data_IF_836609457725
#
_entry.id   IF_836609457725
#
_cell.length_a   1.000
_cell.length_b   1.000
_cell.length_c   1.000
_cell.angle_alpha   90.00
_cell.angle_beta   90.00
_cell.angle_gamma   90.00
#
_symmetry.space_group_name_H-M   'P 1'
#
loop_
_entity.id
_entity.type
_entity.pdbx_description
1 polymer ?
#
# COMPACT_ATOMS: atom_id res chain seq x y z
N UNK A 1 24.99 17.98 16.11
CA UNK A 1 24.63 18.64 15.14
C UNK A 1 24.22 17.65 14.37
N UNK A 2 22.26 17.55 13.90
CA UNK A 2 22.33 15.97 13.56
C UNK A 2 20.69 15.76 14.56
N UNK A 3 19.99 17.09 13.98
CA UNK A 3 18.52 16.58 14.56
C UNK A 3 18.07 15.55 13.25
N UNK A 4 18.09 14.27 13.74
CA UNK A 4 17.20 13.47 13.03
C UNK A 4 16.36 13.05 13.06
N UNK A 5 14.81 14.22 12.76
CA UNK A 5 13.63 14.30 12.80
C UNK A 5 12.80 13.37 12.03
N UNK A 6 12.90 12.14 12.69
CA UNK A 6 12.17 10.64 12.09
C UNK A 6 11.11 11.10 10.92
N UNK A 7 11.56 11.08 9.83
CA UNK A 7 10.61 11.70 8.82
C UNK A 7 9.67 10.38 9.06
N UNK A 8 8.33 10.97 9.24
CA UNK A 8 6.86 9.97 8.82
C UNK A 8 6.93 8.67 7.84
N UNK A 9 6.81 7.57 8.36
CA UNK A 9 6.94 6.61 7.48
C UNK A 9 6.24 6.95 6.52
N UNK A 10 6.66 6.58 5.41
CA UNK A 10 6.31 6.36 4.09
C UNK A 10 5.10 4.88 3.23
N UNK A 11 3.86 5.12 3.28
CA UNK A 11 3.28 3.63 2.81
C UNK A 11 3.19 3.96 1.16
N UNK A 12 3.84 3.10 0.33
CA UNK A 12 3.29 3.34 -1.17
C UNK A 12 2.25 2.18 -1.08
N UNK A 13 0.95 2.45 -2.05
CA UNK A 13 0.22 1.94 -2.65
C UNK A 13 -0.24 2.00 -4.21
N UNK A 14 -0.79 1.01 -4.60
CA UNK A 14 -0.91 0.65 -5.84
C UNK A 14 -2.50 1.02 -5.97
N UNK A 15 -2.94 1.90 -6.42
CA UNK A 15 -4.29 2.25 -6.72
C UNK A 15 -4.95 1.72 -8.24
N UNK A 16 -4.54 0.91 -8.51
CA UNK A 16 -4.83 0.26 -10.29
C UNK A 16 -6.77 -0.32 -9.38
N UNK A 17 -7.59 -0.27 -10.09
CA UNK A 17 -8.84 -0.59 -9.46
C UNK A 17 -9.38 -1.07 -10.78
N UNK A 18 -8.32 -2.60 -11.78
CA UNK A 18 -9.08 -3.01 -13.10
C UNK A 18 -9.12 -4.49 -13.04
N UNK A 19 -8.73 -5.29 -14.15
CA UNK A 19 -8.48 -6.62 -14.01
C UNK A 19 -7.10 -7.44 -13.66
N UNK A 20 -6.53 -6.36 -13.44
CA UNK A 20 -5.20 -6.45 -13.28
C UNK A 20 -4.81 -6.25 -11.48
N UNK A 21 -5.50 -5.09 -10.74
CA UNK A 21 -5.55 -4.66 -9.33
C UNK A 21 -6.70 -4.34 -8.64
N UNK A 22 -6.72 -4.10 -7.54
CA UNK A 22 -7.70 -3.88 -6.15
C UNK A 22 -7.43 -2.81 -5.39
N UNK A 23 -7.41 -1.84 -6.30
CA UNK A 23 -7.28 -0.43 -5.29
C UNK A 23 -8.02 -0.18 -4.97
N UNK A 24 -9.74 -0.14 -4.84
CA UNK A 24 -11.16 0.26 -3.82
C UNK A 24 -10.62 -0.89 -2.57
N UNK A 25 -10.31 -1.87 -2.99
CA UNK A 25 -10.21 -3.13 -1.75
C UNK A 25 -8.99 -2.70 -0.65
N UNK A 26 -8.00 -2.53 -1.76
CA UNK A 26 -6.81 -2.10 -0.87
C UNK A 26 -6.99 -0.59 0.31
N UNK A 27 -7.66 0.69 -0.47
CA UNK A 27 -8.63 1.66 0.15
C UNK A 27 -9.34 1.56 1.24
N UNK A 28 -10.42 0.35 1.50
CA UNK A 28 -11.09 -0.22 2.55
C UNK A 28 -9.88 -0.44 3.95
N UNK A 29 -8.92 -1.19 3.23
CA UNK A 29 -8.24 -2.03 4.22
C UNK A 29 -7.78 -0.78 5.27
N UNK A 30 -7.14 0.18 3.99
CA UNK A 30 -6.49 1.77 4.53
C UNK A 30 -7.02 2.33 5.68
N UNK A 31 -8.60 2.30 5.46
CA UNK A 31 -9.58 2.95 6.07
C UNK A 31 -9.80 2.23 7.55
N UNK A 32 -9.48 1.12 7.25
CA UNK A 32 -9.74 -0.22 8.71
C UNK A 32 -7.93 0.62 9.72
N UNK A 33 -6.93 0.56 8.97
CA UNK A 33 -5.97 0.54 9.19
C UNK A 33 -6.05 2.03 10.26
N UNK A 34 -6.15 3.06 9.50
CA UNK A 34 -6.70 3.99 10.01
C UNK A 34 -6.19 5.03 11.06
N UNK A 35 -6.86 4.58 12.09
CA UNK A 35 -6.93 4.53 14.10
C UNK A 35 -5.39 4.58 14.17
N UNK A 36 -4.40 3.39 13.61
CA UNK A 36 -3.24 2.98 14.12
C UNK A 36 -2.38 3.65 13.32
N UNK A 37 -2.26 4.49 12.08
CA UNK A 37 -1.62 4.84 10.71
C UNK A 37 -1.38 6.74 11.17
N UNK A 38 -1.64 6.89 11.91
CA UNK A 38 -1.26 8.19 12.82
C UNK A 38 -0.05 8.91 12.28
N UNK A 39 0.52 9.97 11.85
CA UNK A 39 1.74 9.99 11.46
C UNK A 39 2.85 9.06 10.07
N UNK A 40 1.67 8.67 9.41
CA UNK A 40 2.08 7.89 7.78
C UNK A 40 1.58 8.53 6.63
N UNK A 41 2.32 8.37 6.44
CA UNK A 41 1.91 9.52 4.93
C UNK A 41 1.76 8.37 3.91
N UNK A 42 0.54 8.26 3.55
CA UNK A 42 0.25 7.36 2.04
C UNK A 42 0.17 8.16 0.98
N UNK A 43 0.86 7.28 -0.21
CA UNK A 43 0.71 7.93 -1.46
C UNK A 43 0.41 6.61 -2.72
N UNK A 44 -0.58 7.25 -2.96
CA UNK A 44 -1.53 6.93 -4.17
C UNK A 44 -0.83 6.65 -5.13
N UNK A 45 -0.73 5.40 -5.91
CA UNK A 45 -0.28 5.46 -7.08
C UNK A 45 -1.17 4.73 -8.38
N UNK A 46 -1.15 5.03 -9.52
CA UNK A 46 -1.76 4.50 -10.66
C UNK A 46 -3.74 4.62 -10.39
N UNK A 47 -3.44 5.93 -9.58
CA UNK A 47 -4.89 6.38 -8.73
C UNK A 47 -5.77 7.47 -9.56
N UNK A 48 -5.70 7.36 -11.15
CA UNK A 48 -6.21 8.78 -12.03
C UNK A 48 -7.88 8.32 -12.29
N UNK A 49 -8.22 7.35 -12.22
CA UNK A 49 -9.73 7.48 -11.90
C UNK A 49 -10.87 7.93 -11.65
N UNK A 50 -11.48 8.48 -11.78
CA UNK A 50 -12.85 9.39 -11.08
C UNK A 50 -13.06 8.55 -9.78
N UNK A 51 -13.83 7.30 -9.73
CA UNK A 51 -13.88 6.46 -8.37
C UNK A 51 -13.04 6.57 -7.35
N UNK A 52 -11.87 6.13 -7.85
CA UNK A 52 -10.35 6.04 -7.09
C UNK A 52 -9.89 7.18 -6.48
N UNK A 53 -10.12 8.57 -7.01
CA UNK A 53 -10.21 9.32 -6.45
C UNK A 53 -10.79 10.02 -5.71
N UNK A 54 -11.89 10.17 -5.82
CA UNK A 54 -13.22 10.30 -4.79
C UNK A 54 -13.47 9.65 -3.71
N UNK A 55 -12.72 8.21 -3.70
CA UNK A 55 -12.81 7.39 -2.62
C UNK A 55 -10.89 7.85 -1.88
N UNK A 56 -9.84 8.09 -2.17
CA UNK A 56 -9.17 8.58 -1.57
C UNK A 56 -9.46 10.25 -0.72
N UNK A 57 -10.30 10.97 -1.60
CA UNK A 57 -10.43 12.07 -0.85
C UNK A 57 -11.88 11.87 0.60
N UNK A 58 -12.73 10.84 0.29
CA UNK A 58 -13.20 10.53 1.46
C UNK A 58 -12.67 9.68 2.60
N UNK A 59 -11.69 8.94 2.05
CA UNK A 59 -10.79 7.95 3.24
C UNK A 59 -10.21 9.06 4.22
N UNK A 60 -9.67 10.61 3.29
CA UNK A 60 -8.93 11.09 3.77
C UNK A 60 -9.76 11.91 5.18
N UNK A 61 -11.00 12.33 4.73
CA UNK A 61 -12.04 13.63 5.24
C UNK A 61 -12.53 12.86 6.48
N UNK A 62 -12.44 11.10 6.53
CA UNK A 62 -13.50 10.46 7.44
C UNK A 62 -12.34 9.84 8.44
N UNK A 63 -11.11 9.80 8.20
CA UNK A 63 -10.18 9.40 8.82
C UNK A 63 -9.06 9.94 9.35
N UNK A 64 -8.68 11.44 8.58
CA UNK A 64 -7.90 12.48 8.81
C UNK A 64 -6.08 11.79 8.62
N UNK A 65 -6.06 10.37 7.76
CA UNK A 65 -4.90 10.44 7.14
C UNK A 65 -4.57 10.88 6.35
N UNK A 66 -2.97 11.03 6.30
CA UNK A 66 -2.15 11.84 5.04
C UNK A 66 -2.16 10.51 4.10
N UNK A 67 -3.07 10.75 3.01
CA UNK A 67 -3.48 10.11 2.33
C UNK A 67 -3.76 10.98 0.70
N UNK A 68 -2.58 10.39 -0.05
CA UNK A 68 -2.52 11.33 -1.77
C UNK A 68 -2.34 10.60 -3.32
N UNK A 69 -3.29 11.00 -4.05
CA UNK A 69 -2.85 10.12 -5.14
C UNK A 69 -1.98 11.08 -5.68
N UNK A 70 -0.33 10.42 -6.27
CA UNK A 70 0.83 11.20 -7.39
C UNK A 70 0.36 9.88 -8.53
N UNK A 71 1.27 11.63 -9.19
CA UNK A 71 1.03 10.77 -10.56
C UNK A 71 2.99 10.87 -11.34
N UNK A 72 4.30 10.79 -9.98
CA UNK A 72 5.32 10.18 -10.08
C UNK A 72 5.72 8.93 -10.49
N UNK A 73 6.68 9.03 -11.43
CA UNK A 73 6.88 7.61 -11.43
C UNK A 73 7.12 6.54 -10.52
N UNK A 74 7.58 5.34 -10.36
CA UNK A 74 7.83 4.35 -9.39
C UNK A 74 8.80 4.73 -8.95
N UNK A 75 10.09 4.92 -9.56
CA UNK A 75 11.82 5.67 -9.68
C UNK A 75 11.62 6.28 -8.55
N UNK A 76 11.06 7.00 -8.45
CA UNK A 76 10.61 8.57 -7.44
C UNK A 76 10.37 8.57 -6.43
N UNK A 77 9.13 7.62 -6.22
CA UNK A 77 8.42 7.76 -5.19
C UNK A 77 8.49 6.19 -4.28
N UNK A 78 9.36 5.38 -4.43
CA UNK A 78 9.61 4.10 -4.21
C UNK A 78 10.82 4.53 -3.14
N UNK A 79 11.86 5.07 -3.26
CA UNK A 79 13.10 5.31 -2.82
C UNK A 79 12.78 5.79 -1.09
N UNK A 80 12.98 4.94 0.00
CA UNK A 80 12.69 5.35 1.14
C UNK A 80 11.35 5.39 2.00
N UNK A 81 10.15 4.61 1.27
CA UNK A 81 9.13 4.27 1.55
C UNK A 81 9.17 2.86 2.73
N UNK A 82 8.37 2.77 3.56
CA UNK A 82 8.55 1.93 4.67
C UNK A 82 8.16 0.63 4.31
N UNK A 83 6.67 0.57 3.18
CA UNK A 83 6.08 -0.40 2.39
C UNK A 83 5.59 -0.25 0.90
N UNK A 84 5.77 -1.38 0.27
CA UNK A 84 4.82 -1.03 -0.67
C UNK A 84 3.71 -1.79 -0.78
N UNK A 85 2.18 -1.47 -0.88
CA UNK A 85 1.27 -2.67 -0.45
C UNK A 85 0.34 -2.40 -2.02
N UNK A 86 0.26 -3.46 -2.53
CA UNK A 86 -0.62 -3.90 -3.71
C UNK A 86 -1.66 -4.94 -3.40
N UNK A 87 -2.77 -5.14 -4.48
CA UNK A 87 -3.69 -6.16 -4.74
C UNK A 87 -3.54 -6.69 -5.80
N UNK A 88 -3.01 -7.90 -6.19
CA UNK A 88 -2.73 -8.03 -7.65
C UNK A 88 -3.91 -8.91 -8.05
N UNK A 89 -4.66 -9.14 -9.32
CA UNK A 89 -5.56 -9.92 -9.75
C UNK A 89 -5.11 -11.85 -9.90
N UNK A 90 -4.20 -11.62 -10.99
CA UNK A 90 -3.68 -12.86 -11.16
C UNK A 90 -2.60 -12.94 -11.35
N UNK A 91 -1.81 -12.26 -11.68
CA UNK A 91 0.01 -12.14 -11.44
C UNK A 91 0.12 -10.25 -11.52
N UNK A 92 1.34 -10.18 -11.14
CA UNK A 92 2.13 -9.19 -10.40
C UNK A 92 3.09 -8.19 -11.31
N UNK A 93 2.59 -8.69 -12.84
CA UNK A 93 3.96 -8.40 -13.96
C UNK A 93 3.68 -6.76 -14.25
N UNK A 94 2.61 -6.27 -13.73
CA UNK A 94 2.48 -4.50 -13.99
C UNK A 94 2.74 -3.78 -13.11
N UNK A 95 3.02 -4.49 -12.13
CA UNK A 95 3.37 -4.00 -10.85
C UNK A 95 4.83 -3.59 -10.86
N UNK A 96 5.80 -2.63 -10.10
CA UNK A 96 6.80 -2.02 -9.89
C UNK A 96 7.65 -2.24 -8.97
N UNK A 97 7.54 -3.74 -8.79
CA UNK A 97 8.42 -5.05 -7.93
C UNK A 97 10.20 -4.90 -8.41
N UNK A 98 10.46 -4.74 -9.40
CA UNK A 98 12.24 -4.62 -9.55
C UNK A 98 12.20 -3.10 -9.04
N UNK A 99 11.32 -2.09 -8.77
CA UNK A 99 11.99 -1.03 -8.79
C UNK A 99 11.97 -1.14 -7.18
N UNK A 100 10.54 -1.52 -6.38
CA UNK A 100 10.82 -1.45 -4.95
C UNK A 100 12.12 -2.31 -4.44
N UNK A 101 12.44 -3.61 -5.36
CA UNK A 101 13.46 -4.34 -4.37
C UNK A 101 14.61 -3.43 -5.05
N UNK A 102 15.39 -3.04 -6.09
CA UNK A 102 16.16 -2.13 -6.47
C UNK A 102 16.35 -0.93 -5.24
N UNK A 103 14.96 -0.45 -4.80
CA UNK A 103 15.00 0.70 -3.31
C UNK A 103 15.39 0.35 -2.62
N UNK A 104 15.65 -0.96 -1.97
CA UNK A 104 15.21 -1.61 -0.67
C UNK A 104 13.90 -1.99 0.40
N UNK A 105 12.45 -1.63 -0.74
CA UNK A 105 11.15 -1.52 -0.02
C UNK A 105 10.55 -2.77 0.08
N UNK A 106 10.18 -3.31 1.33
CA UNK A 106 9.74 -4.14 1.71
C UNK A 106 8.35 -4.06 0.90
N UNK A 107 7.71 -5.40 0.15
CA UNK A 107 6.37 -5.23 -0.39
C UNK A 107 5.26 -6.47 0.09
N UNK A 108 3.90 -5.74 0.18
CA UNK A 108 2.87 -6.81 0.72
C UNK A 108 2.17 -7.05 -0.61
N UNK A 109 1.71 -7.94 -1.42
CA UNK A 109 1.30 -7.91 -2.71
C UNK A 109 0.63 -9.51 -2.72
N UNK A 110 -0.57 -9.49 -1.87
CA UNK A 110 -1.04 -10.75 -2.19
C UNK A 110 -2.00 -10.49 -3.50
N UNK A 111 -2.14 -11.93 -3.96
CA UNK A 111 -2.60 -12.36 -5.20
C UNK A 111 -4.28 -12.89 -4.80
N UNK A 112 -5.37 -12.11 -5.64
CA UNK A 112 -6.59 -13.03 -5.56
C UNK A 112 -7.00 -14.11 -6.01
N UNK A 113 -6.00 -14.59 -7.40
CA UNK A 113 -6.75 -15.72 -8.29
C UNK A 113 -5.36 -16.21 -8.86
N UNK A 114 -4.60 -16.35 -7.73
CA UNK A 114 -3.19 -16.70 -7.74
C UNK A 114 -3.62 -18.44 -9.34
N UNK A 115 -2.58 -18.24 -10.11
CA UNK A 115 -2.55 -19.63 -11.24
C UNK A 115 -1.87 -21.17 -10.29
N UNK A 116 -2.70 -21.51 -11.02
CA UNK A 116 -2.51 -23.07 -10.33
C UNK A 116 -1.21 -23.83 -10.52
N UNK A 117 0.10 -22.64 -11.22
CA UNK A 117 1.32 -22.92 -11.12
C UNK A 117 2.21 -21.80 -10.36
N UNK A 118 1.21 -21.59 -9.33
CA UNK A 118 1.35 -20.13 -8.40
C UNK A 118 2.53 -20.93 -7.23
N UNK A 119 3.85 -20.58 -6.77
CA UNK A 119 4.32 -20.99 -5.43
C UNK A 119 3.14 -21.23 -4.37
N UNK A 120 3.99 -22.21 -3.33
CA UNK A 120 3.10 -22.28 -2.63
C UNK A 120 2.73 -21.25 -0.98
N UNK A 121 3.81 -20.43 -1.20
CA UNK A 121 4.04 -18.56 -0.52
C UNK A 121 2.99 -18.09 -0.71
N UNK A 122 2.32 -18.06 -1.98
CA UNK A 122 1.48 -16.81 -2.52
C UNK A 122 0.09 -16.96 -2.13
N UNK A 123 -0.13 -18.82 -1.43
CA UNK A 123 -1.56 -18.56 -0.83
C UNK A 123 -1.06 -18.36 0.54
N UNK A 124 -0.26 -17.87 1.34
CA UNK A 124 -0.53 -17.45 2.89
C UNK A 124 -0.97 -16.23 2.59
N UNK A 125 -0.96 -15.35 1.44
CA UNK A 125 -1.42 -14.30 1.56
C UNK A 125 -2.41 -13.63 0.38
N UNK A 126 -3.51 -15.37 0.60
CA UNK A 126 -4.67 -15.44 -0.05
C UNK A 126 -5.65 -14.34 0.45
N UNK A 127 -5.79 -14.79 1.73
CA UNK A 127 -6.48 -14.17 2.33
C UNK A 127 -6.82 -12.60 2.86
N UNK A 128 -5.78 -12.17 2.68
CA UNK A 128 -5.46 -10.95 2.43
C UNK A 128 -5.45 -9.82 1.07
N UNK A 129 -6.16 -10.53 -0.01
CA UNK A 129 -6.34 -10.47 -1.35
C UNK A 129 -8.03 -10.10 -1.24
N UNK A 130 -8.57 -10.80 -0.43
CA UNK A 130 -10.21 -10.65 -0.14
C UNK A 130 -10.55 -10.05 0.41
N UNK A 131 -9.84 -10.20 2.24
CA UNK A 131 -10.22 -9.86 3.20
C UNK A 131 -9.53 -8.35 3.61
N UNK A 132 -10.22 -7.05 3.55
CA UNK A 132 -9.55 -5.87 3.93
C UNK A 132 -8.91 -6.10 5.15
N UNK A 133 -9.54 -6.24 6.35
CA UNK A 133 -9.33 -6.25 7.93
C UNK A 133 -8.19 -7.35 7.67
N UNK A 134 -8.21 -8.51 7.04
CA UNK A 134 -6.69 -9.03 7.15
C UNK A 134 -6.14 -8.61 6.40
N UNK A 135 -5.80 -7.74 5.24
CA UNK A 135 -5.02 -6.93 4.95
C UNK A 135 -4.55 -5.67 5.66
N UNK A 136 -5.29 -4.98 6.22
CA UNK A 136 -5.00 -3.82 7.15
C UNK A 136 -3.94 -4.63 8.51
N UNK A 137 -4.43 -5.54 9.00
CA UNK A 137 -3.17 -6.25 10.16
C UNK A 137 -1.83 -6.77 9.14
N UNK A 138 -2.32 -7.43 8.36
CA UNK A 138 -0.65 -7.31 7.54
C UNK A 138 0.10 -5.95 7.36
N UNK A 139 -0.54 -5.22 6.80
CA UNK A 139 0.01 -3.71 6.86
C UNK A 139 0.67 -3.04 7.65
N UNK A 140 -0.56 -3.23 9.02
CA UNK A 140 0.22 -2.55 10.46
C UNK A 140 1.41 -3.74 10.51
N UNK A 141 1.48 -4.92 10.74
CA UNK A 141 2.65 -6.21 10.91
C UNK A 141 3.78 -5.32 10.32
N UNK A 142 4.25 -4.84 9.14
CA UNK A 142 5.29 -4.62 8.48
C UNK A 142 5.87 -2.91 8.70
N UNK A 143 4.87 -1.81 8.80
CA UNK A 143 5.32 -0.86 9.26
C UNK A 143 6.34 -1.17 10.57
N UNK A 144 6.99 -0.13 10.55
CA UNK A 144 8.11 0.09 11.64
C UNK A 144 7.23 1.23 12.98
N UNK A 145 7.55 -0.01 14.08
CA UNK A 145 6.98 0.56 15.03
C UNK A 145 7.22 2.50 15.37
N UNK A 146 5.90 2.78 15.83
CA UNK A 146 6.02 4.32 15.94
C UNK A 146 7.12 4.75 17.17
N UNK A 147 7.99 5.57 16.41
CA UNK A 147 8.55 6.13 17.71
C UNK A 147 7.78 7.20 18.48
N UNK A 148 8.10 7.27 19.90
CA UNK A 148 7.11 7.87 20.65
C UNK A 148 7.61 9.64 20.33
N UNK A 149 6.51 10.34 20.21
CA UNK A 149 6.92 11.95 19.96
C UNK A 149 7.19 12.01 20.91
N UNK A 150 8.65 12.79 21.26
CA UNK A 150 9.60 13.27 22.43
C UNK A 150 8.41 14.76 22.69
#
# INVERSE_FOLDING_TARGET
MGSGAGSAPRLVVDGEDSDRGRGLLLLSALHLAAPHMRGTCVEVMNAEEPPMRAAIESLRWETGLNVRATLRAPEDVLPGAALFVAIAVAGADHLPLAQAAAAGVPVLVPLQFPSDDAPPGTLLLARAAHDPGFLAERMLRHLPPRQPLA
#
